data_IF_621962993034
#
_entry.id   IF_621962993034
#
_cell.length_a   1.000
_cell.length_b   1.000
_cell.length_c   1.000
_cell.angle_alpha   90.00
_cell.angle_beta   90.00
_cell.angle_gamma   90.00
#
_symmetry.space_group_name_H-M   'P 1'
#
loop_
_entity.id
_entity.type
_entity.pdbx_description
1 polymer ?
#
# COMPACT_ATOMS: atom_id res chain seq x y z
N UNK A 1 1.18 31.96 9.49
CA UNK A 1 0.36 30.86 9.39
C UNK A 1 0.22 30.27 7.92
N UNK A 2 0.43 28.84 7.47
CA UNK A 2 0.24 28.13 6.53
C UNK A 2 -0.52 28.39 5.47
N UNK A 3 -0.46 28.63 4.28
CA UNK A 3 -1.30 29.23 3.46
C UNK A 3 -2.49 27.99 3.16
N UNK A 4 -3.43 27.56 2.98
CA UNK A 4 -4.60 26.61 3.13
C UNK A 4 -4.25 25.80 1.41
N UNK A 5 -4.37 24.39 1.54
CA UNK A 5 -3.88 23.81 0.95
C UNK A 5 -5.18 23.65 -0.44
N UNK A 6 -4.56 23.56 -1.88
CA UNK A 6 -5.23 23.59 -2.70
C UNK A 6 -6.66 22.50 -2.43
N UNK A 7 -7.95 22.46 -3.15
CA UNK A 7 -8.46 21.22 -3.25
C UNK A 7 -8.04 20.31 -3.95
N UNK A 8 -7.97 19.03 -3.76
CA UNK A 8 -7.33 17.99 -4.94
C UNK A 8 -8.27 17.34 -5.71
N UNK A 9 -8.12 16.87 -7.21
CA UNK A 9 -8.79 16.69 -8.20
C UNK A 9 -9.60 15.51 -7.52
N UNK A 10 -10.74 15.41 -8.58
CA UNK A 10 -11.85 14.09 -8.03
C UNK A 10 -11.09 12.74 -8.34
N UNK A 11 -9.98 12.71 -9.47
CA UNK A 11 -9.00 11.41 -9.57
C UNK A 11 -8.44 11.33 -8.39
N UNK A 12 -8.01 12.07 -7.94
CA UNK A 12 -7.02 12.16 -6.46
C UNK A 12 -7.77 11.40 -5.29
N UNK A 13 -9.28 11.78 -5.43
CA UNK A 13 -10.16 11.60 -4.17
C UNK A 13 -10.38 10.02 -4.08
N UNK A 14 -10.28 10.06 -5.54
CA UNK A 14 -10.96 8.42 -6.06
C UNK A 14 -10.15 7.31 -5.55
N UNK A 15 -8.86 7.53 -5.75
CA UNK A 15 -7.71 6.94 -5.70
C UNK A 15 -7.22 6.65 -4.39
N UNK A 16 -7.61 7.79 -3.79
CA UNK A 16 -7.55 7.56 -2.04
C UNK A 16 -8.70 7.02 -1.46
N UNK A 17 -9.51 6.91 -1.83
CA UNK A 17 -10.77 5.88 -1.94
C UNK A 17 -10.77 4.43 -1.63
N UNK A 18 -10.40 4.06 -3.31
CA UNK A 18 -9.93 3.23 -3.37
C UNK A 18 -8.74 2.04 -2.79
N UNK A 19 -7.87 2.71 -2.69
CA UNK A 19 -6.81 2.17 -0.97
C UNK A 19 -7.01 2.09 -0.19
N UNK A 20 -8.17 3.14 0.46
CA UNK A 20 -8.65 3.07 2.15
C UNK A 20 -9.96 2.08 2.13
N UNK A 21 -10.86 1.99 1.12
CA UNK A 21 -11.70 0.67 0.94
C UNK A 21 -11.53 -0.87 0.22
N UNK A 22 -10.21 -0.53 0.18
CA UNK A 22 -9.82 -2.18 -0.15
C UNK A 22 -10.73 -3.03 0.25
N UNK A 23 -10.53 -4.62 -0.50
CA UNK A 23 -11.25 -5.69 0.42
C UNK A 23 -10.90 -6.20 1.46
N UNK A 24 -9.54 -6.50 1.12
CA UNK A 24 -8.76 -7.75 1.92
C UNK A 24 -7.87 -7.05 3.19
N UNK A 25 -7.44 -5.52 2.70
CA UNK A 25 -6.38 -5.46 3.93
C UNK A 25 -7.17 -3.97 4.22
N UNK A 26 -8.03 -3.31 3.68
CA UNK A 26 -8.83 -2.05 3.54
C UNK A 26 -9.28 -1.78 4.46
N UNK A 27 -9.91 -0.57 5.41
CA UNK A 27 -11.29 -0.36 6.26
C UNK A 27 -12.66 -1.45 5.82
N UNK A 28 -13.24 -1.37 6.93
CA UNK A 28 -14.15 -2.32 7.11
C UNK A 28 -15.82 -0.70 6.70
N UNK A 29 -16.64 -1.87 6.11
CA UNK A 29 -18.01 -0.77 6.18
C UNK A 29 -18.28 0.64 7.57
N UNK A 30 -18.19 -0.61 8.61
CA UNK A 30 -18.36 -0.50 10.25
C UNK A 30 -17.33 1.08 10.46
N UNK A 31 -15.86 0.44 9.79
CA UNK A 31 -14.91 1.48 10.72
C UNK A 31 -14.47 3.03 9.43
N UNK A 32 -15.34 2.76 8.54
CA UNK A 32 -15.84 4.04 7.51
C UNK A 32 -16.73 4.79 8.17
N UNK A 33 -18.17 4.38 8.72
CA UNK A 33 -18.82 4.90 9.22
C UNK A 33 -18.63 5.22 10.50
N UNK A 34 -17.44 4.81 11.30
CA UNK A 34 -17.05 5.19 12.70
C UNK A 34 -16.54 6.61 12.55
N UNK A 35 -15.39 6.57 11.79
CA UNK A 35 -14.34 7.47 11.06
C UNK A 35 -15.02 8.91 10.35
N UNK A 36 -16.14 8.35 9.30
CA UNK A 36 -16.91 9.97 8.50
C UNK A 36 -18.02 10.42 9.94
N UNK A 37 -18.46 9.64 11.12
CA UNK A 37 -19.04 10.56 12.04
C UNK A 37 -18.46 10.88 13.18
N UNK A 38 -17.09 10.31 13.38
CA UNK A 38 -16.17 10.84 14.48
C UNK A 38 -15.36 12.28 13.61
N UNK A 39 -14.96 12.66 12.35
CA UNK A 39 -14.86 13.53 12.22
C UNK A 39 -16.08 14.54 11.56
N UNK A 40 -17.13 14.53 11.48
CA UNK A 40 -18.16 14.83 11.11
C UNK A 40 -17.84 15.30 9.54
N UNK A 41 -18.12 14.03 9.47
CA UNK A 41 -18.40 14.25 7.45
C UNK A 41 -19.61 13.23 7.42
N UNK A 42 -20.12 14.00 6.55
CA UNK A 42 -21.36 13.39 5.74
C UNK A 42 -21.33 11.78 4.72
N UNK A 43 -22.28 11.39 4.75
CA UNK A 43 -22.15 9.86 4.53
C UNK A 43 -23.72 9.89 2.81
N UNK A 44 -23.47 10.62 1.62
CA UNK A 44 -24.54 10.73 0.69
C UNK A 44 -24.95 9.37 0.53
N UNK A 45 -24.30 8.08 0.19
CA UNK A 45 -24.62 6.92 -0.72
C UNK A 45 -24.20 5.94 0.20
N UNK A 46 -24.91 5.68 1.24
CA UNK A 46 -25.20 4.67 2.16
C UNK A 46 -25.23 3.37 1.36
N UNK A 47 -25.50 3.52 0.66
CA UNK A 47 -25.93 2.17 0.29
C UNK A 47 -24.94 1.81 -1.32
N UNK A 48 -24.30 2.60 -1.69
CA UNK A 48 -23.06 1.92 -2.93
C UNK A 48 -21.67 1.10 -1.93
N UNK A 49 -20.76 1.06 -2.86
CA UNK A 49 -19.48 0.41 -2.40
C UNK A 49 -19.07 0.94 -1.66
N UNK A 50 -18.02 0.53 -0.64
CA UNK A 50 -17.44 1.10 0.01
C UNK A 50 -16.54 2.26 -0.44
N UNK A 51 -15.50 1.88 -1.61
CA UNK A 51 -15.29 2.97 -2.53
C UNK A 51 -15.80 4.16 -2.84
N UNK A 52 -17.05 3.65 -3.41
CA UNK A 52 -17.92 5.45 -3.78
C UNK A 52 -18.56 5.94 -2.82
N UNK A 53 -18.68 5.65 -1.91
CA UNK A 53 -19.27 6.73 -0.59
C UNK A 53 -18.07 7.55 -0.22
N UNK A 54 -16.49 6.56 0.02
CA UNK A 54 -15.91 7.30 0.91
C UNK A 54 -15.53 8.72 0.12
N UNK A 55 -15.76 8.09 -1.55
CA UNK A 55 -15.47 8.88 -2.51
C UNK A 55 -16.25 10.82 -2.51
N UNK A 56 -17.31 10.12 -2.34
CA UNK A 56 -18.20 11.01 -2.33
C UNK A 56 -18.38 11.84 -0.99
N UNK A 57 -18.21 10.84 0.26
CA UNK A 57 -18.15 11.81 1.37
C UNK A 57 -16.90 13.15 1.34
N UNK A 58 -15.49 12.28 0.71
CA UNK A 58 -14.26 13.19 0.44
C UNK A 58 -14.68 14.22 -0.36
N UNK A 59 -15.58 14.33 -1.52
CA UNK A 59 -16.06 15.63 -2.20
C UNK A 59 -16.80 16.33 -1.52
N UNK A 60 -17.63 16.10 -1.12
CA UNK A 60 -18.41 16.88 -0.29
C UNK A 60 -18.19 17.77 0.58
N UNK A 61 -16.93 16.71 1.76
CA UNK A 61 -16.94 17.44 2.63
C UNK A 61 -15.51 18.48 1.90
N UNK A 62 -14.66 17.92 0.99
CA UNK A 62 -13.99 19.19 0.33
C UNK A 62 -14.41 20.48 -0.25
N UNK A 63 -15.72 20.05 -0.69
CA UNK A 63 -15.99 21.52 -1.26
C UNK A 63 -16.53 22.10 -0.25
N UNK A 64 -17.05 21.73 0.72
CA UNK A 64 -17.80 22.79 1.75
C UNK A 64 -16.14 23.55 2.51
N UNK A 65 -14.99 22.91 3.04
CA UNK A 65 -14.09 23.42 3.53
C UNK A 65 -13.34 24.38 2.20
N UNK A 66 -13.57 23.80 1.01
CA UNK A 66 -12.61 24.20 -0.17
C UNK A 66 -11.30 23.65 0.49
N UNK A 67 -10.76 22.99 0.88
CA UNK A 67 -9.62 22.68 1.30
C UNK A 67 -9.61 20.64 0.87
N UNK A 68 -8.21 20.42 1.00
CA UNK A 68 -8.50 18.78 1.61
C UNK A 68 -8.14 18.31 2.91
N UNK A 69 -8.14 19.49 3.59
CA UNK A 69 -7.49 18.98 4.56
C UNK A 69 -8.51 18.20 5.56
N UNK A 70 -9.77 18.30 5.68
CA UNK A 70 -10.28 17.50 6.10
C UNK A 70 -10.06 15.66 5.25
N UNK A 71 -9.86 15.57 4.73
CA UNK A 71 -9.72 13.98 4.01
C UNK A 71 -7.97 13.89 4.37
N UNK A 72 -7.63 14.75 4.53
CA UNK A 72 -6.09 14.31 5.14
C UNK A 72 -6.09 14.23 6.76
N UNK A 73 -7.08 14.68 7.51
CA UNK A 73 -7.26 14.10 8.36
C UNK A 73 -8.20 12.78 9.01
N UNK A 74 -8.58 12.49 7.77
CA UNK A 74 -9.20 11.38 7.32
C UNK A 74 -8.41 10.05 7.42
N UNK A 75 -7.40 10.75 6.42
CA UNK A 75 -6.12 9.22 6.47
C UNK A 75 -5.75 9.13 7.28
N UNK A 76 -4.71 10.22 8.47
CA UNK A 76 -4.30 10.41 9.56
C UNK A 76 -5.10 9.40 10.44
N UNK A 77 -6.38 9.88 11.05
CA UNK A 77 -7.39 8.99 12.00
C UNK A 77 -7.17 7.34 11.17
N UNK A 78 -7.17 7.43 9.74
CA UNK A 78 -7.92 6.00 9.52
C UNK A 78 -6.41 5.12 9.78
N UNK A 79 -5.10 6.16 9.78
CA UNK A 79 -3.33 4.83 10.04
C UNK A 79 -3.23 5.36 11.50
N UNK A 80 -4.03 5.31 12.57
CA UNK A 80 -3.61 5.52 13.95
C UNK A 80 -3.17 4.00 14.13
N UNK A 81 -2.03 4.14 14.64
CA UNK A 81 -1.20 2.96 15.20
C UNK A 81 -1.98 1.85 16.02
N UNK A 82 -2.91 2.61 16.96
CA UNK A 82 -4.03 1.77 18.01
C UNK A 82 -4.99 1.09 17.12
N UNK A 83 -4.89 1.28 15.87
CA UNK A 83 -5.97 0.32 14.93
C UNK A 83 -5.28 -1.32 14.44
N UNK A 84 -3.99 -0.75 14.62
CA UNK A 84 -3.14 -2.55 13.55
C UNK A 84 -2.48 -2.96 15.09
N UNK A 85 -2.57 -2.62 16.36
CA UNK A 85 -1.99 -3.27 17.52
C UNK A 85 -2.15 -4.32 17.32
N UNK A 86 -2.96 -5.38 16.80
CA UNK A 86 -2.92 -6.94 16.45
C UNK A 86 -2.56 -7.51 14.94
N UNK A 87 -2.10 -6.29 14.62
CA UNK A 87 -1.30 -6.26 12.88
C UNK A 87 -0.10 -5.99 12.99
N UNK A 88 0.58 -6.55 13.52
CA UNK A 88 1.94 -5.77 13.30
C UNK A 88 2.43 -5.99 12.14
N UNK A 89 2.26 -6.86 10.98
CA UNK A 89 2.58 -7.19 9.95
C UNK A 89 2.46 -5.58 8.98
N UNK A 90 1.30 -4.75 8.93
CA UNK A 90 1.51 -2.97 8.64
C UNK A 90 2.73 -2.50 9.00
N UNK A 91 3.03 -2.37 10.09
CA UNK A 91 4.29 -1.35 10.42
C UNK A 91 5.51 -1.94 10.57
N UNK A 92 5.55 -3.26 10.86
CA UNK A 92 6.81 -3.93 11.10
C UNK A 92 7.91 -4.16 9.68
N UNK A 93 9.07 -3.74 9.59
CA UNK A 93 9.85 -3.87 8.73
C UNK A 93 10.19 -5.22 8.24
N UNK A 94 10.10 -5.98 7.12
CA UNK A 94 10.43 -7.19 6.46
C UNK A 94 11.26 -7.81 6.87
N UNK A 95 11.27 -9.19 7.91
CA UNK A 95 12.19 -9.94 8.35
C UNK A 95 13.74 -9.77 7.15
N UNK A 96 14.60 -9.18 7.50
CA UNK A 96 15.47 -9.24 6.48
C UNK A 96 15.92 -10.42 6.63
N UNK A 97 16.13 -11.14 5.34
CA UNK A 97 15.67 -12.55 5.31
C UNK A 97 17.09 -13.31 5.69
N UNK A 98 17.39 -14.06 6.86
CA UNK A 98 18.25 -14.92 7.66
C UNK A 98 19.15 -14.99 6.18
N UNK A 99 20.58 -15.44 5.91
CA UNK A 99 21.49 -15.78 4.60
C UNK A 99 21.39 -17.10 5.05
N UNK A 100 21.23 -17.62 4.17
CA UNK A 100 20.65 -18.86 3.73
C UNK A 100 22.14 -19.60 4.24
N UNK A 101 22.45 -20.03 4.70
CA UNK A 101 23.82 -20.32 5.24
C UNK A 101 24.46 -21.47 3.85
N UNK A 102 24.64 -21.32 2.70
CA UNK A 102 25.16 -22.05 1.48
C UNK A 102 25.96 -22.81 2.34
N UNK A 103 25.71 -24.22 2.29
CA UNK A 103 27.09 -25.08 2.93
C UNK A 103 27.15 -24.97 1.40
N UNK A 104 28.95 -24.88 1.74
CA UNK A 104 30.13 -24.77 0.65
C UNK A 104 30.54 -26.56 0.12
N UNK A 105 30.03 -26.51 -0.39
CA UNK A 105 29.89 -28.30 -1.28
C UNK A 105 31.55 -28.22 -0.99
N UNK A 106 31.87 -29.48 -0.84
CA UNK A 106 33.23 -29.99 -0.72
C UNK A 106 33.89 -30.33 -1.84
N UNK A 107 34.62 -29.44 -2.25
CA UNK A 107 35.68 -29.86 -4.08
C UNK A 107 36.03 -30.85 -3.89
N UNK A 108 35.23 -32.25 -4.52
CA UNK A 108 35.82 -33.09 -4.85
C UNK A 108 36.90 -32.44 -6.29
N UNK A 109 37.95 -32.91 -5.65
CA UNK A 109 39.39 -32.86 -6.43
C UNK A 109 39.14 -34.13 -7.33
N UNK A 110 38.50 -33.99 -8.23
CA UNK A 110 38.90 -35.63 -9.34
C UNK A 110 39.85 -35.05 -10.31
N UNK A 111 41.41 -35.31 -10.30
CA UNK A 111 42.51 -35.11 -11.31
C UNK A 111 42.67 -35.79 -12.41
N UNK A 112 41.40 -35.13 -13.39
CA UNK A 112 41.82 -35.23 -14.97
C UNK A 112 42.76 -35.46 -15.41
N UNK A 113 43.43 -36.22 -15.49
CA UNK A 113 44.66 -35.89 -16.68
C UNK A 113 44.22 -35.88 -18.01
N UNK A 114 45.18 -35.12 -18.84
CA UNK A 114 45.06 -34.97 -20.01
C UNK A 114 44.19 -35.75 -20.91
N UNK A 115 43.96 -35.10 -21.93
CA UNK A 115 44.13 -35.20 -23.51
C UNK A 115 43.75 -34.27 -24.17
N UNK A 116 44.53 -33.43 -24.86
CA UNK A 116 44.71 -32.47 -25.69
C UNK A 116 43.63 -32.70 -27.52
N UNK A 117 43.24 -32.44 -28.30
CA UNK A 117 43.11 -32.23 -29.52
C UNK A 117 42.26 -31.04 -30.13
N UNK A 118 42.59 -30.04 -30.34
CA UNK A 118 42.67 -30.01 -31.44
C UNK A 118 41.20 -28.92 -32.59
N UNK A 119 41.65 -27.75 -31.96
CA UNK A 119 40.44 -27.33 -33.15
C UNK A 119 40.77 -26.88 -34.33
N UNK A 120 40.37 -27.28 -35.49
CA UNK A 120 40.86 -26.66 -36.72
C UNK A 120 39.61 -27.15 -37.67
N UNK A 121 39.13 -25.56 -38.22
CA UNK A 121 38.18 -25.26 -39.72
C UNK A 121 37.44 -25.95 -40.05
N UNK A 122 36.59 -26.38 -41.05
CA UNK A 122 35.76 -24.76 -41.69
C UNK A 122 35.09 -25.01 -42.62
N UNK A 123 33.96 -24.21 -42.94
CA UNK A 123 33.43 -24.80 -44.21
C UNK A 123 31.44 -24.85 -43.83
N UNK A 124 31.07 -24.04 -44.36
CA UNK A 124 30.65 -22.77 -45.76
C UNK A 124 31.21 -23.81 -46.72
#
# INVERSE_FOLDING_TARGET
MAEPQPPWSYGTLKSVAAVLAETENGLTGREIDDLLARLNMSDPLPDATKRDRLAEAFVVRQNEDRSPKRVITFIVAAMEPVRYRDRPEFYAAPARGTPSRRRVGQRSTRTSRRCARSWTRRNL
#
